data_IF_195550569579
#
_entry.id   IF_195550569579
#
_cell.length_a   1.000
_cell.length_b   1.000
_cell.length_c   1.000
_cell.angle_alpha   90.00
_cell.angle_beta   90.00
_cell.angle_gamma   90.00
#
_symmetry.space_group_name_H-M   'P 1'
#
loop_
_entity.id
_entity.type
_entity.pdbx_description
1 polymer ?
#
# COMPACT_ATOMS: atom_id res chain seq x y z
N UNK A 1 -21.59 20.06 -13.46
CA UNK A 1 -20.38 19.07 -13.51
C UNK A 1 -20.79 18.52 -12.35
N UNK A 2 -20.57 17.60 -12.17
CA UNK A 2 -20.26 16.30 -10.64
C UNK A 2 -18.91 17.07 -10.24
N UNK A 3 -18.75 17.36 -8.79
CA UNK A 3 -17.42 17.00 -8.30
C UNK A 3 -17.09 15.71 -8.60
N UNK A 4 -15.75 15.79 -8.68
CA UNK A 4 -14.99 14.79 -8.67
C UNK A 4 -14.96 13.54 -7.34
N UNK A 5 -14.92 12.65 -7.62
CA UNK A 5 -15.44 11.82 -6.75
C UNK A 5 -14.01 11.71 -5.21
N UNK A 6 -13.46 11.79 -4.42
CA UNK A 6 -12.69 11.84 -3.45
C UNK A 6 -11.62 11.09 -3.81
N UNK A 7 -11.56 9.70 -3.83
CA UNK A 7 -10.73 8.48 -4.63
C UNK A 7 -9.65 9.18 -6.07
N UNK A 8 -10.82 9.68 -6.94
CA UNK A 8 -10.14 10.43 -7.94
C UNK A 8 -8.98 11.03 -7.82
N UNK A 9 -9.36 11.84 -7.24
CA UNK A 9 -8.42 12.95 -7.06
C UNK A 9 -7.29 13.14 -6.38
N UNK A 10 -7.50 11.80 -5.28
CA UNK A 10 -6.02 11.41 -4.49
C UNK A 10 -5.30 10.55 -4.92
N UNK A 11 -5.90 9.63 -6.34
CA UNK A 11 -5.26 8.98 -7.16
C UNK A 11 -4.56 9.83 -8.02
N UNK A 12 -5.32 10.86 -9.05
CA UNK A 12 -4.32 11.96 -9.35
C UNK A 12 -3.30 12.33 -8.67
N UNK A 13 -3.51 13.05 -7.61
CA UNK A 13 -2.73 13.87 -7.19
C UNK A 13 -1.58 12.74 -6.61
N UNK A 14 -1.40 11.64 -6.59
CA UNK A 14 -0.40 10.36 -5.96
C UNK A 14 0.30 10.26 -7.71
N UNK A 15 -0.55 10.26 -8.80
CA UNK A 15 0.12 9.88 -10.35
C UNK A 15 1.20 10.78 -10.38
N UNK A 16 0.72 12.03 -9.98
CA UNK A 16 1.55 13.49 -10.37
C UNK A 16 3.24 13.12 -9.84
N UNK A 17 3.39 12.07 -9.35
CA UNK A 17 4.63 11.93 -8.99
C UNK A 17 5.61 10.31 -9.16
N UNK A 18 4.30 9.79 -10.34
CA UNK A 18 4.92 8.61 -10.75
C UNK A 18 4.55 8.29 -11.84
N UNK A 19 5.12 9.55 -13.03
CA UNK A 19 5.19 9.09 -14.17
C UNK A 19 6.11 8.21 -15.09
N UNK A 20 7.46 8.02 -14.08
CA UNK A 20 8.12 7.47 -14.91
C UNK A 20 8.00 5.93 -14.72
N UNK A 21 8.27 4.98 -15.86
CA UNK A 21 7.54 3.79 -15.73
C UNK A 21 8.07 2.84 -15.12
N UNK A 22 9.94 3.14 -14.91
CA UNK A 22 10.53 2.10 -13.98
C UNK A 22 10.41 2.81 -12.36
N UNK A 23 10.14 4.21 -12.39
CA UNK A 23 9.31 4.63 -10.53
C UNK A 23 8.42 3.66 -10.45
N UNK A 24 7.13 3.40 -11.36
CA UNK A 24 5.77 3.10 -11.39
C UNK A 24 6.28 1.26 -11.42
N UNK A 25 6.90 0.85 -11.59
CA UNK A 25 7.16 -0.66 -11.46
C UNK A 25 7.94 -0.89 -10.34
N UNK A 26 8.97 -0.01 -9.64
CA UNK A 26 9.35 -0.23 -8.46
C UNK A 26 8.19 -0.06 -7.78
N UNK A 27 7.56 0.93 -7.99
CA UNK A 27 6.62 0.91 -6.49
C UNK A 27 5.39 0.14 -6.70
N UNK A 28 5.07 -0.70 -7.77
CA UNK A 28 4.18 -1.65 -7.85
C UNK A 28 4.64 -2.87 -7.19
N UNK A 29 5.79 -3.46 -6.91
CA UNK A 29 6.50 -3.92 -6.34
C UNK A 29 6.76 -4.01 -5.02
N UNK A 30 7.19 -2.45 -4.93
CA UNK A 30 7.87 -2.39 -3.49
C UNK A 30 6.64 -2.14 -2.51
N UNK A 31 5.48 -1.70 -2.74
CA UNK A 31 4.23 -1.18 -2.63
C UNK A 31 3.68 -1.89 -1.61
N UNK A 32 2.97 -3.30 -2.33
CA UNK A 32 2.71 -4.35 -1.43
C UNK A 32 3.44 -4.76 0.06
N UNK A 33 4.95 -5.09 -0.72
CA UNK A 33 5.98 -5.61 0.57
C UNK A 33 5.93 -4.78 1.63
N UNK A 34 6.35 -3.41 1.29
CA UNK A 34 6.07 -3.04 2.37
C UNK A 34 4.84 -2.72 3.63
N UNK A 35 3.61 -3.11 2.95
CA UNK A 35 2.54 -3.11 3.17
C UNK A 35 2.22 -4.98 4.60
N UNK A 36 3.66 -5.49 3.50
CA UNK A 36 2.91 -6.82 4.49
C UNK A 36 4.17 -6.44 5.36
N UNK A 37 5.17 -6.11 5.24
CA UNK A 37 6.42 -6.28 6.17
C UNK A 37 5.98 -5.13 7.36
N UNK A 38 5.29 -3.86 7.32
CA UNK A 38 4.54 -3.23 7.86
C UNK A 38 3.70 -3.61 8.81
N UNK A 39 2.78 -4.34 8.29
CA UNK A 39 1.79 -5.52 9.16
C UNK A 39 2.17 -6.80 10.10
N UNK A 40 4.05 -7.15 9.15
CA UNK A 40 4.53 -7.96 10.08
C UNK A 40 5.40 -7.18 11.48
N UNK A 41 5.87 -5.83 11.17
CA UNK A 41 6.36 -5.27 12.27
C UNK A 41 4.81 -4.84 13.81
N UNK A 42 4.24 -4.61 12.90
CA UNK A 42 3.14 -4.56 14.30
C UNK A 42 2.72 -6.14 14.47
N UNK A 43 2.22 -6.95 13.92
CA UNK A 43 2.20 -8.27 14.28
C UNK A 43 2.82 -9.19 15.53
N UNK A 44 4.43 -8.70 15.21
CA UNK A 44 5.54 -8.79 16.05
C UNK A 44 5.39 -8.11 17.35
N UNK A 45 4.72 -7.19 17.72
CA UNK A 45 4.12 -6.34 19.12
C UNK A 45 2.94 -6.99 19.54
N UNK A 46 1.92 -7.23 18.88
CA UNK A 46 0.97 -8.48 18.67
C UNK A 46 0.39 -8.46 17.92
N UNK A 47 -0.77 -9.58 17.12
CA UNK A 47 -1.66 -10.07 16.02
C UNK A 47 -2.73 -9.39 15.93
N UNK A 48 -3.46 -9.02 17.17
CA UNK A 48 -4.76 -8.55 17.33
C UNK A 48 -4.55 -6.95 17.15
N UNK A 49 -2.95 -6.54 17.15
CA UNK A 49 -3.13 -4.97 16.70
C UNK A 49 -3.04 -4.67 15.26
N UNK A 50 -2.05 -5.56 14.82
CA UNK A 50 -2.30 -5.62 13.13
C UNK A 50 -3.64 -6.07 12.48
N UNK A 51 -4.55 -6.75 13.08
CA UNK A 51 -6.05 -6.74 12.77
C UNK A 51 -6.84 -5.15 13.10
N UNK A 52 -6.57 -4.82 14.44
CA UNK A 52 -7.45 -3.21 14.29
C UNK A 52 -6.99 -2.35 13.69
N UNK A 53 -5.36 -2.52 13.11
CA UNK A 53 -4.88 -1.44 12.25
C UNK A 53 -5.27 -1.94 10.81
N UNK A 54 -5.50 -3.00 10.61
CA UNK A 54 -5.98 -3.74 8.71
C UNK A 54 -7.63 -2.50 8.82
N UNK A 55 -8.00 -3.28 10.28
CA UNK A 55 -9.54 -2.71 10.34
C UNK A 55 -10.02 -1.61 10.40
N UNK A 56 -8.80 -0.57 11.08
CA UNK A 56 -8.88 1.09 10.74
C UNK A 56 -8.83 1.38 9.35
N UNK A 57 -8.04 0.51 8.90
CA UNK A 57 -7.56 1.44 7.50
C UNK A 57 -8.88 0.84 6.09
N UNK A 58 -9.22 -0.46 6.46
CA UNK A 58 -10.36 -0.50 5.65
C UNK A 58 -11.83 0.52 5.74
N UNK A 59 -11.91 0.60 7.07
CA UNK A 59 -12.94 1.41 7.30
C UNK A 59 -12.82 2.65 6.61
N UNK A 60 -11.48 3.60 6.95
CA UNK A 60 -11.31 4.53 6.01
C UNK A 60 -11.19 4.28 3.90
N UNK A 61 -10.98 3.10 3.94
CA UNK A 61 -10.74 2.73 2.39
C UNK A 61 -12.66 2.66 1.61
N UNK A 62 -13.49 2.19 2.89
CA UNK A 62 -14.99 2.09 2.77
C UNK A 62 -15.36 3.86 2.33
N UNK A 63 -15.07 4.51 3.00
CA UNK A 63 -15.44 5.70 2.88
C UNK A 63 -14.65 6.91 0.80
N UNK A 64 -13.82 6.33 0.95
CA UNK A 64 -13.04 6.40 -0.71
C UNK A 64 -13.72 5.47 -1.96
N UNK A 65 -13.98 4.31 -1.51
CA UNK A 65 -14.43 3.40 -2.64
C UNK A 65 -14.56 1.54 -2.07
N UNK A 66 -15.91 1.36 -2.11
CA UNK A 66 -16.11 0.34 -1.49
C UNK A 66 -15.30 -1.18 -2.71
N UNK A 67 -15.27 -0.86 -4.16
CA UNK A 67 -14.30 -1.88 -5.15
C UNK A 67 -12.78 -1.78 -4.44
N UNK A 68 -12.28 -0.99 -3.87
CA UNK A 68 -10.91 -0.53 -3.15
C UNK A 68 -11.05 -1.06 -2.12
N UNK A 69 -11.95 -1.15 -1.13
CA UNK A 69 -12.01 -1.86 0.17
C UNK A 69 -11.84 -2.92 -0.09
N UNK A 70 -12.48 -3.86 -0.72
CA UNK A 70 -12.71 -4.98 -1.04
C UNK A 70 -11.70 -5.77 -1.45
N UNK A 71 -10.79 -4.76 -2.36
CA UNK A 71 -9.34 -5.38 -2.79
C UNK A 71 -8.68 -5.65 -1.56
N UNK A 72 -8.53 -4.47 -0.77
CA UNK A 72 -7.39 -4.03 0.50
C UNK A 72 -7.98 -5.35 1.20
N UNK A 73 -9.21 -5.74 1.30
CA UNK A 73 -9.55 -6.94 2.32
C UNK A 73 -9.10 -7.74 2.07
N UNK A 74 -9.46 -8.42 0.52
CA UNK A 74 -8.51 -9.68 0.34
C UNK A 74 -6.99 -9.37 0.05
N UNK A 75 -6.44 -8.67 -0.06
CA UNK A 75 -4.79 -8.74 0.16
C UNK A 75 -4.81 -8.68 1.51
N UNK A 76 -5.13 -7.98 2.42
CA UNK A 76 -4.80 -7.70 3.71
C UNK A 76 -4.67 -9.38 4.71
N UNK A 77 -5.88 -9.74 4.14
CA UNK A 77 -5.91 -10.85 4.84
C UNK A 77 -5.20 -11.89 4.25
N UNK A 78 -4.70 -12.25 3.10
CA UNK A 78 -3.67 -13.03 2.81
C UNK A 78 -2.47 -12.54 3.52
N UNK A 79 -2.26 -11.12 3.49
CA UNK A 79 -0.82 -11.40 3.95
C UNK A 79 -1.16 -11.62 5.73
N UNK A 80 -1.88 -11.38 6.56
CA UNK A 80 -2.34 -11.79 7.49
C UNK A 80 -2.20 -13.51 7.86
N UNK A 81 -2.94 -13.95 6.57
CA UNK A 81 -2.99 -15.43 6.69
C UNK A 81 -1.16 -15.92 6.54
N UNK A 82 -0.20 -15.55 5.93
CA UNK A 82 0.82 -16.09 5.24
C UNK A 82 1.45 -15.24 6.87
N UNK A 83 1.45 -14.71 7.53
CA UNK A 83 2.22 -13.82 9.08
C UNK A 83 1.78 -15.19 9.85
N UNK A 84 0.35 -15.32 9.76
CA UNK A 84 0.06 -16.76 10.93
C UNK A 84 0.67 -18.28 10.84
N UNK A 85 1.13 -18.30 9.29
CA UNK A 85 1.38 -19.34 9.06
C UNK A 85 2.89 -19.15 9.16
N UNK A 86 3.68 -18.19 9.45
CA UNK A 86 5.26 -17.59 9.63
C UNK A 86 6.26 -18.38 10.95
N UNK A 87 6.76 -18.71 11.14
CA UNK A 87 7.22 -19.00 12.67
C UNK A 87 7.21 -17.65 13.42
N UNK A 88 7.02 -17.61 14.74
CA UNK A 88 7.07 -16.12 15.30
C UNK A 88 7.90 -15.88 15.44
N UNK A 89 9.38 -15.94 15.58
CA UNK A 89 10.76 -16.03 15.69
C UNK A 89 11.38 -15.82 14.11
N UNK A 90 10.49 -15.52 13.07
CA UNK A 90 11.11 -15.16 11.96
C UNK A 90 10.26 -13.93 11.48
N UNK A 91 9.52 -13.96 11.86
CA UNK A 91 8.39 -12.55 11.67
C UNK A 91 9.10 -11.70 11.63
N UNK A 92 9.29 -10.66 12.89
CA UNK A 92 10.51 -9.34 12.88
C UNK A 92 11.76 -9.50 12.24
N UNK A 93 12.69 -10.49 12.35
CA UNK A 93 14.02 -9.87 11.83
C UNK A 93 13.49 -9.91 9.93
N UNK A 94 12.76 -10.65 9.77
CA UNK A 94 12.21 -10.83 7.86
C UNK A 94 11.01 -9.26 7.82
N UNK A 95 10.96 -8.87 8.40
CA UNK A 95 9.88 -7.97 8.57
C UNK A 95 10.76 -6.49 8.40
N UNK A 96 11.52 -6.85 9.77
CA UNK A 96 12.63 -5.52 9.06
C UNK A 96 13.33 -5.37 8.02
N UNK A 97 14.00 -6.85 7.47
CA UNK A 97 14.83 -6.64 6.25
C UNK A 97 14.11 -6.18 5.61
N UNK A 98 12.63 -6.70 5.20
CA UNK A 98 11.95 -6.72 3.91
C UNK A 98 11.19 -5.16 3.98
N UNK A 99 11.20 -4.51 4.87
CA UNK A 99 11.10 -3.00 5.16
C UNK A 99 11.93 -2.13 4.40
N UNK A 100 13.10 -2.18 5.07
CA UNK A 100 14.13 -1.61 4.81
C UNK A 100 14.67 -1.55 3.28
N UNK A 101 14.95 -3.24 2.99
CA UNK A 101 14.94 -3.22 1.05
C UNK A 101 14.25 -2.28 0.39
N UNK A 102 12.48 -2.69 0.59
CA UNK A 102 11.59 -1.91 -0.02
C UNK A 102 11.83 -0.92 0.22
N UNK A 103 11.98 -0.18 1.28
CA UNK A 103 11.96 1.76 0.87
C UNK A 103 12.98 2.03 0.23
N UNK A 104 14.40 1.02 0.53
CA UNK A 104 15.54 1.79 -0.35
C UNK A 104 14.54 1.72 -2.35
N UNK A 105 14.35 1.01 -1.93
CA UNK A 105 13.62 0.60 -3.46
C UNK A 105 13.03 1.60 -3.77
N UNK A 106 12.05 1.88 -3.07
CA UNK A 106 10.71 3.13 -2.93
C UNK A 106 11.90 4.51 -3.77
N UNK A 107 13.11 4.41 -2.91
CA UNK A 107 13.58 6.10 -2.25
C UNK A 107 14.61 5.98 -3.82
N UNK A 108 14.91 4.82 -4.75
CA UNK A 108 15.43 4.89 -5.76
C UNK A 108 14.41 5.09 -6.99
N UNK A 109 13.54 4.46 -7.21
CA UNK A 109 12.48 4.58 -7.92
C UNK A 109 12.29 6.60 -7.84
N UNK A 110 11.98 7.24 -6.69
CA UNK A 110 11.62 8.67 -6.98
C UNK A 110 12.77 9.35 -6.91
N UNK A 111 14.12 9.28 -6.93
CA UNK A 111 15.26 9.68 -7.45
C UNK A 111 15.59 9.62 -9.03
N UNK A 112 15.38 8.60 -9.59
CA UNK A 112 14.81 8.45 -10.99
C UNK A 112 13.53 9.27 -11.58
N UNK A 113 12.51 9.44 -10.81
CA UNK A 113 11.40 10.07 -11.20
C UNK A 113 12.04 11.74 -10.70
N UNK A 114 12.62 11.87 -10.28
CA UNK A 114 13.01 13.58 -10.11
C UNK A 114 12.03 14.35 -9.03
N UNK A 115 11.05 13.54 -8.43
CA UNK A 115 10.18 13.92 -7.44
C UNK A 115 10.12 13.46 -5.96
N UNK A 116 10.27 14.10 -5.00
CA UNK A 116 9.78 13.51 -3.90
C UNK A 116 9.10 13.08 -3.46
N UNK A 117 8.75 11.88 -2.94
CA UNK A 117 7.68 11.23 -2.35
C UNK A 117 6.15 12.15 -1.68
N UNK A 118 5.10 11.14 -2.40
CA UNK A 118 4.17 12.04 -2.00
C UNK A 118 3.70 12.27 -0.24
N UNK A 119 4.09 11.32 0.63
CA UNK A 119 3.98 10.76 1.96
C UNK A 119 4.42 12.41 2.77
N UNK A 120 5.57 12.99 1.92
CA UNK A 120 6.20 14.32 3.16
C UNK A 120 5.51 15.06 2.32
N UNK A 121 4.49 15.59 1.83
CA UNK A 121 3.22 16.56 1.67
C UNK A 121 2.46 15.72 2.48
N UNK A 122 1.74 14.66 2.41
CA UNK A 122 0.96 14.20 3.29
C UNK A 122 0.74 13.24 3.66
N UNK A 123 0.56 12.44 5.10
CA UNK A 123 0.96 11.19 5.42
C UNK A 123 0.09 10.05 4.74
N UNK A 124 -1.46 10.94 4.49
CA UNK A 124 -2.30 9.85 4.37
C UNK A 124 -1.93 9.16 2.31
N UNK A 125 -0.79 9.90 1.74
CA UNK A 125 -0.42 9.11 0.30
C UNK A 125 0.18 7.55 1.11
N UNK A 126 0.45 6.98 2.23
CA UNK A 126 1.12 6.10 2.38
C UNK A 126 -0.52 4.94 2.35
N UNK A 127 -1.64 5.45 2.86
CA UNK A 127 -2.81 4.83 2.67
C UNK A 127 -3.44 4.67 0.99
N UNK A 128 -2.91 6.01 0.06
CA UNK A 128 -3.14 5.89 -1.36
C UNK A 128 -2.34 5.47 -2.03
N UNK A 129 -1.26 4.97 -1.45
CA UNK A 129 0.01 4.25 -2.51
C UNK A 129 -0.76 2.95 -3.09
N UNK A 130 -0.79 2.07 -1.95
CA UNK A 130 -1.51 0.48 -1.81
C UNK A 130 -2.60 0.52 -3.11
N UNK A 131 -3.55 1.48 -3.04
CA UNK A 131 -4.91 1.90 -4.48
C UNK A 131 -4.49 2.25 -5.47
N UNK A 132 -3.61 3.23 -5.46
CA UNK A 132 -2.54 3.46 -6.69
C UNK A 132 -2.21 1.82 -7.06
N UNK A 133 -1.58 0.99 -6.72
CA UNK A 133 -1.04 -0.38 -7.36
C UNK A 133 -2.12 -1.20 -7.82
N UNK A 134 -3.43 -1.34 -6.78
CA UNK A 134 -4.25 -1.79 -6.95
C UNK A 134 -5.16 -1.40 -8.25
N UNK A 135 -5.01 -0.12 -8.21
CA UNK A 135 -5.87 0.59 -9.49
C UNK A 135 -5.27 -0.19 -11.16
N UNK A 136 -3.75 -0.24 -10.76
CA UNK A 136 -3.47 -0.77 -12.45
C UNK A 136 -3.90 -2.48 -12.32
N UNK A 137 -4.39 -2.96 -11.85
CA UNK A 137 -5.05 -4.50 -11.60
C UNK A 137 -5.71 -4.49 -11.79
N UNK A 138 -7.25 -3.53 -11.17
CA UNK A 138 -8.14 -2.89 -11.39
C UNK A 138 -8.25 -2.82 -13.18
N UNK A 139 -7.83 -1.57 -13.43
CA UNK A 139 -8.01 -1.40 -14.97
C UNK A 139 -7.76 -2.50 -15.85
N UNK A 140 -6.90 -3.08 -15.77
CA UNK A 140 -6.19 -4.51 -16.35
C UNK A 140 -7.28 -5.62 -16.54
N UNK A 141 -8.14 -5.62 -14.97
CA UNK A 141 -9.20 -6.77 -14.86
C UNK A 141 -10.65 -5.65 -15.48
N UNK A 142 -10.32 -5.00 -16.18
CA UNK A 142 -12.01 -3.88 -15.79
C UNK A 142 -12.96 -4.04 -15.02
N UNK A 143 -12.67 -4.00 -13.95
CA UNK A 143 -13.13 -3.44 -12.72
C UNK A 143 -13.10 -2.12 -12.42
N UNK A 144 -14.37 -1.48 -11.93
CA UNK A 144 -14.78 -0.30 -11.60
C UNK A 144 -14.82 -0.01 -10.29
N UNK A 145 -14.36 0.77 -10.06
CA UNK A 145 -13.72 1.16 -8.71
C UNK A 145 -14.27 2.91 -8.40
#
# INVERSE_FOLDING_TARGET
>A
MSEPRAIDTLLAKYGESHLHPTNELIHFVCVPVIVFSLLGLIWSVHPLVAVGVTLLALAYYITLSIPFAVGMLLMSLLMLAILAALPPEAILPLSIAIFVLAWIGQFIGHKIEGKKPSFFEDLRFLLIGPLFVLGFLYRRLRVAY
#
